data_IF_867111936219
#
_entry.id   IF_867111936219
#
_cell.length_a   1.000
_cell.length_b   1.000
_cell.length_c   1.000
_cell.angle_alpha   90.00
_cell.angle_beta   90.00
_cell.angle_gamma   90.00
#
_symmetry.space_group_name_H-M   'P 1'
#
loop_
_entity.id
_entity.type
_entity.pdbx_description
1 polymer ?
#
# COMPACT_ATOMS: atom_id res chain seq x y z
N UNK A 1 -7.38 -40.64 21.95
CA UNK A 1 -7.80 -39.83 20.60
C UNK A 1 -7.94 -38.44 20.70
N UNK A 2 -7.39 -37.61 19.95
CA UNK A 2 -7.65 -36.01 19.67
C UNK A 2 -8.86 -35.89 19.83
N UNK A 3 -9.94 -34.94 20.30
CA UNK A 3 -10.61 -34.07 19.90
C UNK A 3 -10.65 -33.00 18.21
N UNK A 4 -11.86 -33.16 17.22
CA UNK A 4 -11.88 -33.16 16.10
C UNK A 4 -11.13 -31.62 15.80
N UNK A 5 -11.47 -31.02 16.64
CA UNK A 5 -11.30 -29.28 16.68
C UNK A 5 -10.10 -29.23 17.12
N UNK A 6 -8.70 -29.68 18.04
CA UNK A 6 -7.91 -29.79 18.37
C UNK A 6 -6.58 -29.41 17.09
N UNK A 7 -6.13 -28.66 16.52
CA UNK A 7 -4.98 -28.59 15.65
C UNK A 7 -3.82 -28.82 16.22
N UNK A 8 -2.89 -29.84 15.53
CA UNK A 8 -1.52 -30.25 15.61
C UNK A 8 0.17 -29.48 15.45
N UNK A 9 0.52 -29.07 15.89
CA UNK A 9 1.93 -28.89 15.34
C UNK A 9 3.05 -29.79 15.69
N UNK A 10 3.71 -30.18 15.08
CA UNK A 10 5.18 -30.90 15.48
C UNK A 10 6.08 -30.07 14.27
N UNK A 11 7.38 -30.44 14.94
CA UNK A 11 8.77 -30.20 14.98
C UNK A 11 9.37 -31.86 15.47
N UNK A 12 9.47 -32.29 13.88
CA UNK A 12 9.89 -33.42 13.70
C UNK A 12 11.63 -33.44 12.62
N UNK A 13 12.32 -34.70 12.51
CA UNK A 13 13.03 -34.80 11.22
C UNK A 13 12.43 -35.55 10.36
N UNK A 14 13.26 -35.48 9.21
CA UNK A 14 12.46 -36.77 8.21
C UNK A 14 13.69 -38.05 8.31
N UNK A 15 12.89 -39.24 8.06
CA UNK A 15 13.63 -40.35 8.27
C UNK A 15 15.04 -40.82 8.46
N UNK A 16 16.05 -40.14 7.88
CA UNK A 16 17.47 -39.45 8.26
C UNK A 16 17.96 -38.80 9.12
N UNK A 17 17.33 -38.16 9.81
CA UNK A 17 17.85 -37.27 10.79
C UNK A 17 18.29 -36.02 10.65
N UNK A 18 18.07 -35.58 9.36
CA UNK A 18 19.34 -34.40 8.43
C UNK A 18 18.37 -33.18 8.28
N UNK A 19 17.11 -33.00 8.19
CA UNK A 19 16.20 -32.39 8.00
C UNK A 19 15.18 -32.20 9.05
N UNK A 20 14.80 -31.20 9.37
CA UNK A 20 13.96 -30.32 10.29
C UNK A 20 12.46 -30.39 9.56
N UNK A 21 11.42 -30.73 9.53
CA UNK A 21 10.61 -30.96 9.75
C UNK A 21 8.95 -30.17 10.16
N UNK A 22 8.90 -29.51 9.83
CA UNK A 22 7.74 -28.60 10.91
C UNK A 22 5.97 -28.91 9.77
N UNK A 23 5.23 -29.98 11.02
CA UNK A 23 3.94 -30.23 10.51
C UNK A 23 2.93 -29.29 11.18
N UNK A 24 2.39 -29.53 10.18
CA UNK A 24 1.08 -28.86 10.65
C UNK A 24 -0.63 -29.40 10.46
N UNK A 25 -1.38 -29.71 11.37
CA UNK A 25 -2.19 -31.15 11.32
C UNK A 25 -3.68 -30.95 12.15
N UNK A 26 -4.04 -31.99 11.81
CA UNK A 26 -5.79 -32.21 12.84
C UNK A 26 -6.81 -33.12 12.34
N UNK A 27 -7.26 -32.84 13.05
CA UNK A 27 -8.35 -33.95 12.44
C UNK A 27 -9.30 -33.71 11.73
N UNK A 28 -9.87 -32.27 11.34
CA UNK A 28 -10.66 -31.57 10.61
C UNK A 28 -9.90 -30.38 9.79
N UNK A 29 -10.44 -29.64 8.97
CA UNK A 29 -10.62 -28.84 8.14
C UNK A 29 -10.06 -27.84 9.11
N UNK A 30 -11.08 -27.17 9.82
CA UNK A 30 -10.83 -26.25 11.09
C UNK A 30 -10.11 -26.48 12.24
N UNK A 31 -9.61 -27.58 12.43
CA UNK A 31 -8.46 -27.79 13.50
C UNK A 31 -6.95 -27.18 12.20
N UNK A 32 -6.67 -27.96 11.14
CA UNK A 32 -5.66 -27.81 10.52
C UNK A 32 -5.04 -26.22 10.40
N UNK A 33 -6.71 -25.42 10.07
CA UNK A 33 -6.51 -24.08 10.36
C UNK A 33 -6.26 -23.65 11.33
N UNK A 34 -6.37 -24.06 12.45
CA UNK A 34 -6.41 -23.83 13.85
C UNK A 34 -4.88 -23.71 14.54
N UNK A 35 -4.03 -24.86 14.51
CA UNK A 35 -2.91 -24.83 13.93
C UNK A 35 -2.01 -24.39 12.97
N UNK A 36 -2.23 -23.83 11.57
CA UNK A 36 -1.43 -22.88 11.00
C UNK A 36 -1.69 -21.26 11.67
N UNK A 37 -3.03 -20.95 11.76
CA UNK A 37 -2.92 -19.66 12.46
C UNK A 37 -2.04 -19.12 13.97
N UNK A 38 -2.55 -20.92 14.52
CA UNK A 38 -0.92 -19.85 15.80
C UNK A 38 -0.29 -19.77 15.86
N UNK A 39 0.79 -20.18 14.42
CA UNK A 39 2.15 -20.31 13.80
C UNK A 39 2.06 -19.18 13.19
N UNK A 40 1.10 -18.20 12.74
CA UNK A 40 1.02 -16.31 11.98
C UNK A 40 0.49 -15.66 13.07
N UNK A 41 0.29 -16.33 14.28
CA UNK A 41 -0.41 -15.18 15.38
C UNK A 41 1.14 -14.73 16.10
N UNK A 42 1.85 -13.51 16.25
CA UNK A 42 3.21 -13.34 17.03
C UNK A 42 3.19 -13.48 18.59
N UNK A 43 1.59 -13.06 19.02
CA UNK A 43 1.57 -13.09 20.40
C UNK A 43 1.11 -14.26 20.95
N UNK A 44 0.83 -15.33 20.39
CA UNK A 44 0.46 -16.46 20.78
C UNK A 44 1.82 -17.70 20.50
N UNK A 45 2.74 -17.36 19.66
CA UNK A 45 3.93 -18.08 19.15
C UNK A 45 4.68 -18.22 20.37
N UNK A 46 4.89 -16.68 21.09
CA UNK A 46 5.87 -16.42 22.53
C UNK A 46 5.52 -17.75 23.50
N UNK A 47 4.39 -18.10 23.41
CA UNK A 47 3.95 -19.46 24.18
C UNK A 47 4.28 -20.29 24.25
N UNK A 48 4.27 -20.82 22.45
CA UNK A 48 4.88 -22.42 21.93
C UNK A 48 5.82 -22.78 22.09
N UNK A 49 6.29 -23.50 23.46
CA UNK A 49 7.41 -23.99 23.48
C UNK A 49 7.80 -25.58 23.47
N UNK A 50 8.06 -26.35 22.77
CA UNK A 50 8.30 -27.56 22.66
C UNK A 50 8.49 -28.25 21.01
N UNK A 51 8.58 -30.03 21.30
CA UNK A 51 8.32 -30.15 19.94
C UNK A 51 6.71 -30.96 19.29
N UNK A 52 5.98 -30.28 20.08
CA UNK A 52 4.94 -30.71 20.03
C UNK A 52 3.56 -29.93 20.34
N UNK A 53 2.77 -29.13 20.04
CA UNK A 53 2.19 -27.62 20.66
C UNK A 53 0.67 -28.61 20.14
N UNK A 54 -0.20 -28.67 21.03
CA UNK A 54 -1.73 -29.02 20.88
C UNK A 54 -2.81 -27.12 20.60
N UNK A 55 -2.91 -27.28 19.80
CA UNK A 55 -3.62 -26.13 20.29
C UNK A 55 -4.89 -26.27 20.06
N UNK A 56 -5.69 -25.93 21.33
CA UNK A 56 -7.06 -26.56 21.02
C UNK A 56 -7.91 -25.20 21.21
N UNK A 57 -7.75 -24.13 21.70
CA UNK A 57 -8.23 -22.59 21.71
C UNK A 57 -6.98 -21.48 21.37
N UNK A 58 -7.29 -20.35 20.36
CA UNK A 58 -6.95 -18.98 20.23
C UNK A 58 -7.65 -18.32 20.51
N UNK A 59 -7.12 -17.55 20.94
CA UNK A 59 -7.75 -15.64 21.05
C UNK A 59 -7.98 -15.29 19.72
N UNK A 60 -9.23 -14.80 19.26
CA UNK A 60 -9.70 -13.76 17.87
C UNK A 60 -8.83 -12.76 18.32
N UNK A 61 -7.98 -12.26 17.35
CA UNK A 61 -7.23 -11.15 17.25
C UNK A 61 -8.59 -10.22 16.22
N UNK A 62 -8.28 -8.96 17.05
CA UNK A 62 -9.16 -7.65 16.57
C UNK A 62 -8.54 -7.19 15.20
N UNK A 63 -9.04 -7.31 13.87
CA UNK A 63 -8.48 -6.38 13.14
C UNK A 63 -7.97 -5.36 13.23
N UNK A 64 -6.65 -4.83 12.71
CA UNK A 64 -5.96 -2.86 12.91
C UNK A 64 -7.10 -2.02 11.81
N UNK A 65 -6.69 -1.17 12.18
CA UNK A 65 -7.97 -0.25 11.43
C UNK A 65 -7.13 -0.19 9.97
N UNK A 66 -8.01 -0.01 8.95
CA UNK A 66 -6.79 -0.53 7.73
C UNK A 66 -6.20 0.51 7.03
N UNK A 67 -5.95 2.12 7.46
CA UNK A 67 -4.74 2.75 7.69
C UNK A 67 -3.36 2.92 8.55
N UNK A 68 -3.91 1.87 9.87
CA UNK A 68 -2.40 1.30 10.43
C UNK A 68 -1.12 -0.03 9.98
N UNK A 69 -0.47 0.90 8.92
CA UNK A 69 0.39 0.28 8.41
C UNK A 69 2.26 0.94 9.15
N UNK A 70 2.56 -0.34 9.45
CA UNK A 70 3.99 0.52 10.81
C UNK A 70 5.29 0.88 10.27
N UNK A 71 5.09 0.74 8.77
CA UNK A 71 6.47 1.51 8.20
C UNK A 71 6.02 3.05 7.50
N UNK A 72 4.88 3.18 7.94
CA UNK A 72 4.13 4.10 6.86
C UNK A 72 4.39 5.27 7.21
N UNK A 73 4.17 6.82 6.56
CA UNK A 73 4.13 8.43 7.69
C UNK A 73 2.96 7.79 8.26
N UNK A 74 2.88 8.29 9.39
CA UNK A 74 1.94 8.78 10.63
C UNK A 74 0.26 9.51 10.09
N UNK A 75 -1.17 8.73 10.11
CA UNK A 75 -1.98 9.51 9.65
C UNK A 75 -2.73 10.72 9.91
N UNK A 76 -1.41 11.68 11.22
CA UNK A 76 -1.78 13.08 10.96
C UNK A 76 -0.72 13.93 10.28
N UNK A 77 -1.21 14.90 9.82
CA UNK A 77 -0.74 15.74 9.10
C UNK A 77 0.23 16.18 9.54
N UNK A 78 0.64 16.78 10.76
CA UNK A 78 1.81 17.20 11.45
C UNK A 78 2.31 16.15 12.52
N UNK A 79 3.37 15.80 12.18
CA UNK A 79 3.92 14.86 12.99
C UNK A 79 5.68 15.24 12.78
N UNK A 80 6.55 14.97 13.69
CA UNK A 80 8.34 15.26 13.89
C UNK A 80 8.66 13.45 13.34
N UNK A 81 10.57 14.20 13.39
CA UNK A 81 11.66 13.04 12.66
C UNK A 81 11.01 11.88 13.76
N UNK A 82 11.20 12.21 14.90
CA UNK A 82 10.92 11.27 16.09
C UNK A 82 9.66 10.58 16.20
N UNK A 83 8.95 10.68 15.14
CA UNK A 83 7.44 10.29 14.78
C UNK A 83 7.64 8.91 14.09
N UNK A 84 8.66 9.26 13.27
CA UNK A 84 9.28 7.83 12.23
C UNK A 84 10.29 7.03 13.17
N UNK A 85 10.45 6.05 12.34
CA UNK A 85 11.09 4.86 12.99
C UNK A 85 12.63 4.57 11.79
N UNK A 86 13.29 4.26 12.18
CA UNK A 86 14.98 4.27 12.01
C UNK A 86 15.10 2.79 11.46
N UNK A 87 16.32 2.27 10.69
CA UNK A 87 16.35 1.14 10.14
C UNK A 87 16.34 -0.11 11.00
N UNK A 88 16.36 0.21 12.30
CA UNK A 88 16.17 -0.71 13.41
C UNK A 88 15.01 -0.69 14.15
N UNK A 89 14.21 -0.05 13.02
CA UNK A 89 12.69 0.02 13.81
C UNK A 89 12.44 0.84 14.95
N UNK A 90 13.53 1.56 15.34
CA UNK A 90 13.04 2.44 16.63
C UNK A 90 13.16 4.04 16.09
N UNK A 91 12.39 4.62 17.63
CA UNK A 91 11.96 6.08 17.10
C UNK A 91 13.06 6.88 16.49
N UNK A 92 13.01 7.81 15.80
CA UNK A 92 14.86 8.95 15.65
C UNK A 92 15.12 9.65 16.44
N UNK A 93 16.21 9.28 17.06
CA UNK A 93 16.76 10.59 17.69
C UNK A 93 17.49 11.19 16.96
N UNK A 94 18.28 12.32 17.81
CA UNK A 94 19.57 13.44 17.01
C UNK A 94 20.58 12.69 16.25
N UNK A 95 20.41 12.60 15.28
CA UNK A 95 21.16 11.81 14.44
C UNK A 95 22.55 13.10 14.00
N UNK A 96 23.41 12.61 14.51
CA UNK A 96 25.30 13.56 14.50
C UNK A 96 25.73 12.61 13.38
N UNK A 97 26.09 13.48 12.32
CA UNK A 97 27.53 12.96 11.22
C UNK A 97 28.76 13.42 11.31
N UNK A 98 29.19 13.34 10.97
CA UNK A 98 31.09 13.25 11.43
C UNK A 98 32.16 13.00 9.47
N UNK A 99 32.79 14.72 9.25
CA UNK A 99 33.65 14.21 8.50
C UNK A 99 32.89 14.90 7.05
N UNK A 100 33.73 15.20 6.02
CA UNK A 100 33.59 15.76 4.83
C UNK A 100 32.09 15.10 4.01
N UNK A 101 32.67 13.80 4.02
CA UNK A 101 31.84 12.72 3.06
C UNK A 101 31.06 12.08 4.33
N UNK A 102 30.12 12.56 5.03
CA UNK A 102 29.49 12.17 5.42
C UNK A 102 28.11 11.44 4.83
N UNK A 103 27.34 10.70 5.02
CA UNK A 103 26.32 9.49 4.04
C UNK A 103 25.19 10.76 4.80
N UNK A 104 24.09 11.09 3.72
CA UNK A 104 23.58 11.63 4.20
C UNK A 104 22.47 10.58 4.81
N UNK A 105 21.31 10.73 5.99
CA UNK A 105 20.51 10.29 6.67
C UNK A 105 19.27 10.17 5.58
N UNK A 106 19.39 8.63 5.12
CA UNK A 106 18.11 8.72 4.73
C UNK A 106 17.10 7.80 5.31
N UNK A 107 15.34 8.53 5.11
CA UNK A 107 14.42 8.20 5.86
C UNK A 107 13.67 7.81 4.54
N UNK A 108 12.96 6.28 5.23
CA UNK A 108 11.76 5.53 4.50
C UNK A 108 10.49 6.82 4.66
N UNK A 109 10.27 7.52 3.74
CA UNK A 109 9.19 8.95 3.99
C UNK A 109 7.63 8.45 3.24
N UNK A 110 7.70 7.51 3.67
CA UNK A 110 6.56 6.05 2.53
C UNK A 110 5.06 6.86 3.06
N UNK A 111 4.31 7.21 2.15
CA UNK A 111 3.10 7.74 2.35
C UNK A 111 2.28 6.33 2.02
N UNK A 112 0.87 6.35 2.99
CA UNK A 112 -0.39 5.25 2.42
C UNK A 112 -0.55 5.35 0.84
N UNK A 113 -0.86 4.29 0.42
CA UNK A 113 -1.34 4.16 -1.18
C UNK A 113 -2.34 5.07 -1.45
N UNK A 114 -3.66 5.25 -0.38
CA UNK A 114 -4.65 5.88 -0.02
C UNK A 114 -4.74 7.58 0.18
N UNK A 115 -3.20 7.89 0.14
CA UNK A 115 -2.81 9.40 0.43
C UNK A 115 -3.13 10.32 -0.60
N UNK A 116 -4.04 11.24 -0.96
CA UNK A 116 -3.61 12.31 -1.70
C UNK A 116 -2.82 13.29 -1.41
N UNK A 117 -2.02 14.18 -1.74
CA UNK A 117 -1.49 15.05 -1.46
C UNK A 117 -1.58 16.28 -2.25
N UNK A 118 -1.86 17.63 -1.41
CA UNK A 118 -2.65 18.81 -1.79
C UNK A 118 -1.35 19.68 -1.73
N UNK A 119 -1.05 20.92 -2.25
CA UNK A 119 -0.09 21.40 -2.55
C UNK A 119 0.28 21.93 -0.92
N UNK A 120 1.24 22.52 -0.73
CA UNK A 120 1.57 23.19 0.13
C UNK A 120 2.17 22.47 1.75
N UNK A 121 2.32 21.04 1.46
CA UNK A 121 3.48 20.44 2.10
C UNK A 121 4.66 20.94 2.58
N UNK A 122 4.86 20.56 3.70
CA UNK A 122 6.46 21.31 3.52
C UNK A 122 7.18 20.51 5.40
N UNK A 123 8.67 20.50 5.31
CA UNK A 123 9.64 20.21 6.30
C UNK A 123 10.06 21.19 6.84
N UNK A 124 10.01 21.24 8.13
CA UNK A 124 10.97 22.46 8.71
C UNK A 124 12.33 21.61 9.38
N UNK A 125 13.08 21.55 8.69
CA UNK A 125 14.71 20.59 9.07
C UNK A 125 15.41 21.75 9.95
N UNK A 126 15.64 21.14 11.44
CA UNK A 126 16.24 21.64 12.54
C UNK A 126 17.63 21.45 12.81
N UNK A 127 18.80 21.69 12.68
CA UNK A 127 19.63 21.36 12.76
C UNK A 127 20.89 22.21 13.64
N UNK A 128 21.52 21.54 13.28
CA UNK A 128 23.23 22.19 14.36
C UNK A 128 24.52 21.42 13.42
N UNK A 129 25.47 22.17 13.29
CA UNK A 129 26.84 21.91 12.93
C UNK A 129 28.29 22.50 14.01
N UNK A 130 29.24 21.67 13.69
CA UNK A 130 30.29 21.95 14.59
C UNK A 130 31.20 23.21 14.28
N UNK A 131 31.96 23.99 14.62
CA UNK A 131 32.71 24.86 14.20
C UNK A 131 34.26 24.59 13.00
N UNK A 132 34.50 24.92 12.37
CA UNK A 132 35.48 24.84 11.23
C UNK A 132 35.25 24.67 10.24
N UNK A 133 33.84 24.60 9.78
CA UNK A 133 33.24 24.66 8.50
C UNK A 133 33.61 25.64 7.95
N UNK A 134 34.05 25.45 6.27
CA UNK A 134 34.14 26.58 5.25
C UNK A 134 32.29 27.35 5.26
N UNK A 135 31.98 28.66 5.50
CA UNK A 135 30.31 28.42 5.56
C UNK A 135 30.67 28.81 3.66
N UNK A 136 30.95 29.25 2.61
CA UNK A 136 31.43 29.06 1.69
C UNK A 136 31.04 28.65 0.66
N UNK A 137 31.46 27.18 1.52
CA UNK A 137 31.02 25.81 0.19
C UNK A 137 30.46 24.61 1.12
N UNK A 138 30.10 24.77 2.48
CA UNK A 138 29.62 24.20 3.50
C UNK A 138 28.06 24.49 3.19
N UNK A 139 26.97 23.28 3.28
CA UNK A 139 25.31 23.37 3.27
C UNK A 139 24.87 22.04 3.99
N UNK A 140 23.65 22.62 4.08
CA UNK A 140 22.68 21.43 4.69
C UNK A 140 21.41 21.50 2.78
N UNK A 141 21.20 19.88 2.97
CA UNK A 141 20.74 20.04 1.89
C UNK A 141 19.54 18.75 2.04
N UNK A 142 18.28 19.12 1.44
CA UNK A 142 17.33 17.87 1.49
C UNK A 142 16.60 17.04 0.19
N UNK A 143 16.66 16.14 -0.04
CA UNK A 143 16.72 15.34 -1.38
C UNK A 143 15.14 14.46 -1.35
N UNK A 144 14.19 14.23 -2.15
CA UNK A 144 13.02 13.21 -2.03
C UNK A 144 13.19 12.18 -3.49
N UNK A 145 13.59 11.04 -3.42
CA UNK A 145 14.08 10.08 -4.45
C UNK A 145 14.80 10.61 -5.25
N UNK A 146 16.24 11.19 -4.60
CA UNK A 146 17.62 11.79 -5.55
C UNK A 146 17.49 12.99 -6.19
N UNK A 147 16.52 13.72 -5.80
CA UNK A 147 15.86 15.07 -6.57
C UNK A 147 15.59 15.83 -5.30
N UNK A 148 16.69 17.26 -5.37
CA UNK A 148 17.01 18.07 -4.34
C UNK A 148 15.40 19.06 -4.30
N UNK A 149 15.38 18.78 -2.67
CA UNK A 149 14.12 20.30 -2.62
C UNK A 149 14.87 21.45 -2.26
N UNK A 150 15.68 21.00 -1.98
CA UNK A 150 16.74 22.82 -1.32
C UNK A 150 17.75 21.93 -0.32
N UNK A 151 18.03 23.89 -0.08
CA UNK A 151 19.30 23.37 1.09
C UNK A 151 19.59 24.64 1.49
N UNK A 152 20.46 25.24 2.34
CA UNK A 152 21.00 26.26 2.97
C UNK A 152 22.78 26.22 3.02
N UNK A 153 23.64 27.13 2.57
CA UNK A 153 24.16 27.00 2.97
C UNK A 153 24.58 27.50 4.49
N UNK A 154 25.74 26.75 5.30
CA UNK A 154 25.78 27.32 6.79
C UNK A 154 26.50 28.67 6.73
N UNK A 155 26.36 29.37 7.61
CA UNK A 155 26.37 30.74 7.82
C UNK A 155 27.63 31.30 9.11
N UNK A 156 28.42 30.10 9.60
CA UNK A 156 29.14 30.16 10.62
C UNK A 156 30.27 29.97 10.78
N UNK A 157 31.45 30.38 10.74
CA UNK A 157 32.66 29.88 11.09
C UNK A 157 33.05 28.67 12.53
N UNK A 158 32.48 29.04 13.33
CA UNK A 158 32.54 28.73 14.88
C UNK A 158 31.19 27.70 14.65
N UNK A 159 30.67 27.54 14.06
CA UNK A 159 29.41 26.33 14.02
C UNK A 159 27.98 27.36 15.00
N UNK A 160 26.85 26.65 14.63
CA UNK A 160 25.93 26.98 15.06
C UNK A 160 24.57 26.26 15.47
N UNK A 161 24.04 26.87 16.45
CA UNK A 161 22.95 25.38 17.15
C UNK A 161 21.64 25.63 16.67
N UNK A 162 21.05 24.68 16.93
CA UNK A 162 19.03 24.82 16.46
C UNK A 162 18.82 25.64 15.65
N UNK A 163 19.40 25.71 13.92
CA UNK A 163 18.78 26.23 12.96
C UNK A 163 17.99 25.36 12.49
N UNK A 164 16.82 26.92 11.66
CA UNK A 164 16.30 25.77 11.31
C UNK A 164 16.13 26.45 9.75
N UNK A 165 15.13 25.67 8.62
CA UNK A 165 15.13 25.96 7.35
C UNK A 165 13.98 25.07 6.73
N UNK A 166 12.65 25.94 6.57
CA UNK A 166 11.90 25.28 5.94
C UNK A 166 11.57 25.40 4.31
N UNK A 167 11.15 24.31 4.00
CA UNK A 167 11.04 23.76 2.01
C UNK A 167 9.89 23.36 2.24
N UNK A 168 9.55 23.47 0.73
CA UNK A 168 8.19 22.74 0.65
C UNK A 168 8.57 21.73 -0.43
N UNK A 169 7.60 20.76 0.28
CA UNK A 169 7.87 19.73 -0.75
C UNK A 169 6.51 19.36 -1.55
N UNK A 170 7.12 19.01 -2.73
CA UNK A 170 5.83 18.87 -4.14
C UNK A 170 4.89 17.50 -4.12
N UNK A 171 3.69 17.90 -4.00
CA UNK A 171 2.97 16.72 -3.77
C UNK A 171 3.27 15.36 -4.68
N UNK A 172 3.59 15.70 -5.92
CA UNK A 172 3.87 14.41 -6.90
C UNK A 172 5.10 13.63 -5.99
N UNK A 173 5.99 14.48 -5.22
CA UNK A 173 7.05 13.42 -4.95
C UNK A 173 6.68 12.60 -3.39
N UNK A 174 5.59 13.00 -3.15
CA UNK A 174 5.39 12.17 -1.12
C UNK A 174 4.84 10.59 -2.37
N UNK A 175 5.48 9.82 -2.42
CA UNK A 175 4.53 8.29 -2.73
C UNK A 175 4.92 7.27 -1.67
N UNK A 176 4.51 6.25 -2.08
CA UNK A 176 4.11 5.00 -1.04
C UNK A 176 5.70 4.26 -0.99
N UNK A 177 7.01 4.98 -1.76
CA UNK A 177 7.88 4.15 -1.73
C UNK A 177 8.98 5.22 -2.00
N UNK A 178 8.51 6.39 -1.30
CA UNK A 178 9.42 7.69 -1.47
C UNK A 178 10.35 7.67 -0.13
N UNK A 179 11.77 8.03 -0.33
CA UNK A 179 12.84 8.14 0.69
C UNK A 179 13.58 9.87 0.52
N UNK A 180 13.09 10.26 1.88
CA UNK A 180 13.77 11.70 1.90
C UNK A 180 15.37 11.91 2.51
N UNK A 181 16.11 12.10 2.18
CA UNK A 181 17.75 12.39 2.47
C UNK A 181 17.72 13.90 2.63
N UNK A 182 18.62 13.81 3.93
CA UNK A 182 18.92 14.66 3.98
C UNK A 182 20.10 14.61 4.68
N UNK A 183 21.62 15.73 3.79
CA UNK A 183 22.70 15.57 4.05
C UNK A 183 23.46 17.03 4.32
N UNK A 184 24.19 16.46 5.31
CA UNK A 184 25.35 18.01 5.13
C UNK A 184 26.58 17.67 4.32
N UNK A 185 26.85 18.32 3.57
CA UNK A 185 28.19 18.62 2.57
C UNK A 185 29.23 19.58 3.37
N UNK A 186 29.71 19.13 4.50
CA UNK A 186 30.95 19.63 4.92
C UNK A 186 32.42 20.16 4.26
N UNK A 187 32.50 21.44 4.28
CA UNK A 187 33.87 21.40 3.91
C UNK A 187 34.71 22.43 5.18
N UNK A 188 36.32 21.48 4.95
CA UNK A 188 36.61 22.62 6.33
C UNK A 188 37.28 23.99 5.64
N UNK A 189 37.32 24.69 6.75
CA UNK A 189 37.91 26.42 6.89
C UNK A 189 39.10 25.98 6.64
N UNK A 190 40.16 25.28 6.38
CA UNK A 190 41.59 25.29 5.66
C UNK A 190 41.96 23.87 5.33
N UNK A 191 41.85 24.00 4.01
CA UNK A 191 42.32 22.83 3.19
C UNK A 191 43.80 22.56 3.47
N UNK A 192 44.35 21.98 4.14
CA UNK A 192 45.99 21.74 4.16
C UNK A 192 46.92 20.87 3.39
N UNK A 193 47.05 21.44 2.27
CA UNK A 193 47.08 20.48 0.71
C UNK A 193 46.32 18.99 0.70
N UNK A 194 46.23 18.91 -0.70
CA UNK A 194 45.62 18.10 -1.17
C UNK A 194 45.62 17.23 -0.77
N UNK A 195 46.65 16.25 0.53
CA UNK A 195 47.18 14.57 1.33
C UNK A 195 47.01 14.85 2.56
N UNK A 196 46.51 16.02 3.30
CA UNK A 196 46.14 15.73 4.69
C UNK A 196 44.42 16.93 5.31
N UNK A 197 43.63 16.43 4.50
CA UNK A 197 42.26 16.63 4.89
C UNK A 197 42.28 16.27 6.38
N UNK A 198 42.23 17.26 7.89
CA UNK A 198 41.64 16.78 9.05
C UNK A 198 40.43 17.35 9.11
N UNK A 199 39.16 16.32 8.21
CA UNK A 199 37.80 16.68 8.28
C UNK A 199 36.74 16.14 9.57
N UNK A 200 37.42 15.09 10.39
CA UNK A 200 36.94 14.55 11.28
C UNK A 200 36.37 15.26 12.18
N UNK A 201 36.70 16.07 12.40
CA UNK A 201 36.11 17.86 13.53
C UNK A 201 35.04 18.00 13.11
N UNK A 202 35.09 18.38 11.93
CA UNK A 202 33.63 18.53 11.11
C UNK A 202 32.23 17.70 11.60
N UNK A 203 30.81 18.47 11.88
CA UNK A 203 29.95 17.54 12.07
C UNK A 203 28.87 18.52 12.13
N UNK A 204 27.75 17.52 12.02
CA UNK A 204 26.24 17.91 11.80
C UNK A 204 25.50 17.38 12.25
N UNK A 205 24.67 17.85 13.17
CA UNK A 205 23.15 16.96 13.66
C UNK A 205 22.07 17.56 13.13
N UNK A 206 21.25 16.85 12.63
CA UNK A 206 20.04 16.90 12.73
C UNK A 206 18.60 16.11 13.59
N UNK A 207 18.49 17.48 14.04
CA UNK A 207 17.51 17.16 15.47
C UNK A 207 15.85 16.06 15.19
N UNK A 208 15.93 15.08 16.48
CA UNK A 208 14.61 15.23 16.27
C UNK A 208 13.33 15.77 16.26
N UNK A 209 13.60 16.44 16.93
CA UNK A 209 12.22 17.53 16.71
C UNK A 209 11.88 18.39 15.04
N UNK A 210 12.98 18.56 14.05
CA UNK A 210 12.31 18.47 12.95
C UNK A 210 10.71 17.69 12.40
N UNK A 211 10.21 18.92 11.50
CA UNK A 211 8.70 18.90 11.49
C UNK A 211 8.08 18.65 10.34
N UNK A 212 6.89 17.94 10.14
CA UNK A 212 6.42 17.87 8.91
C UNK A 212 5.30 18.05 8.95
N UNK A 213 4.69 19.28 7.97
CA UNK A 213 3.35 19.43 7.71
C UNK A 213 2.99 19.04 6.12
N UNK A 214 2.04 18.31 6.27
CA UNK A 214 1.72 17.73 4.78
C UNK A 214 0.36 18.10 4.73
N UNK A 215 -0.21 18.49 3.61
CA UNK A 215 -1.93 18.62 3.47
C UNK A 215 -2.22 17.38 2.24
N UNK A 216 -2.88 16.42 2.78
CA UNK A 216 -3.47 15.37 2.06
C UNK A 216 -5.24 15.16 2.67
N UNK A 217 -5.44 14.78 1.84
CA UNK A 217 -6.79 13.60 1.72
C UNK A 217 -7.15 12.26 1.87
N UNK A 218 -7.96 11.54 2.44
CA UNK A 218 -7.72 9.95 2.00
C UNK A 218 -8.21 9.91 0.55
N UNK A 219 -8.07 9.70 -0.21
CA UNK A 219 -8.72 9.54 -1.49
C UNK A 219 -7.53 8.88 -2.50
N UNK A 220 -8.29 7.56 -2.98
CA UNK A 220 -7.29 6.81 -4.20
C UNK A 220 -8.07 6.41 -5.65
N UNK A 221 -7.88 6.40 -6.31
CA UNK A 221 -8.24 5.97 -7.80
C UNK A 221 -8.47 4.55 -7.92
N UNK A 222 -9.32 4.20 -8.22
CA UNK A 222 -9.53 2.47 -8.12
C UNK A 222 -10.34 2.32 -9.73
N UNK A 223 -10.43 1.31 -10.13
CA UNK A 223 -9.20 0.50 -10.56
C UNK A 223 -7.92 1.02 -10.98
N UNK A 224 -6.22 0.57 -10.25
CA UNK A 224 -5.58 0.55 -10.77
C UNK A 224 -4.28 -0.39 -9.97
N UNK A 225 -3.61 -1.06 -11.16
CA UNK A 225 -2.64 -2.00 -10.88
C UNK A 225 -1.57 -1.90 -10.61
N UNK A 226 -1.61 -0.24 -10.43
CA UNK A 226 -0.08 0.12 -10.12
C UNK A 226 -0.10 0.11 -8.11
N UNK A 227 -0.89 -0.29 -8.08
CA UNK A 227 -1.45 -0.09 -6.16
C UNK A 227 -0.58 -1.22 -5.61
N UNK A 228 -1.09 -2.43 -6.40
CA UNK A 228 -0.75 -3.63 -6.29
C UNK A 228 0.82 -4.09 -6.06
N UNK A 229 1.64 -2.81 -6.47
CA UNK A 229 2.84 -2.99 -5.86
C UNK A 229 3.34 -2.82 -4.75
N UNK A 230 2.36 -1.84 -3.86
CA UNK A 230 2.04 -1.65 -2.51
C UNK A 230 1.34 -2.48 -1.91
N UNK A 231 0.42 -3.64 -2.28
CA UNK A 231 -0.53 -4.67 -1.91
C UNK A 231 -1.91 -3.89 -1.99
N UNK A 232 -2.04 -2.51 -2.00
CA UNK A 232 -3.54 -1.65 -1.84
C UNK A 232 -4.07 -2.56 -3.22
N UNK A 233 -5.85 -2.35 -2.66
CA UNK A 233 -6.33 -2.28 -1.52
C UNK A 233 -6.13 -3.94 -0.67
N UNK A 234 -6.14 -4.60 -1.61
CA UNK A 234 -5.74 -6.14 -0.58
C UNK A 234 -5.03 -6.27 0.74
N UNK A 235 -4.19 -5.42 1.00
CA UNK A 235 -3.67 -5.46 2.44
C UNK A 235 -3.84 -3.79 2.96
N UNK A 236 -5.02 -3.71 3.14
CA UNK A 236 -5.62 -2.87 3.84
C UNK A 236 -7.10 -3.33 4.55
N UNK A 237 -7.04 -3.89 5.84
CA UNK A 237 -5.89 -3.47 7.04
C UNK A 237 -4.73 -4.57 6.31
N UNK A 238 -3.80 -4.16 7.05
CA UNK A 238 -2.76 -5.41 6.89
C UNK A 238 -2.69 -6.28 7.53
N UNK A 239 -3.72 -7.07 8.28
CA UNK A 239 -3.62 -8.25 8.28
C UNK A 239 -4.26 -9.43 7.43
N UNK A 240 -4.50 -8.32 6.09
CA UNK A 240 -5.63 -9.43 5.04
C UNK A 240 -7.31 -9.51 5.65
N UNK A 241 -7.55 -9.43 6.51
CA UNK A 241 -8.85 -9.86 6.74
C UNK A 241 -10.00 -9.04 6.25
N UNK A 242 -9.89 -7.90 5.24
CA UNK A 242 -11.07 -7.38 3.93
C UNK A 242 -11.19 -7.76 2.53
N UNK A 243 -9.83 -9.42 2.61
CA UNK A 243 -9.63 -10.02 1.26
C UNK A 243 -9.68 -11.11 1.49
N UNK A 244 -10.61 -11.60 0.16
CA UNK A 244 -10.44 -13.04 0.23
C UNK A 244 -10.34 -13.59 -0.98
N UNK A 245 -9.57 -14.76 -1.26
CA UNK A 245 -8.85 -15.79 -2.04
C UNK A 245 -10.11 -16.26 -3.24
N UNK A 246 -11.18 -16.35 -4.46
CA UNK A 246 -11.57 -17.28 -4.60
C UNK A 246 -11.16 -18.12 -5.92
N UNK A 247 -11.41 -19.56 -5.78
CA UNK A 247 -10.78 -20.21 -6.74
C UNK A 247 -11.85 -20.91 -7.66
N UNK A 248 -11.58 -21.62 -8.61
CA UNK A 248 -12.75 -22.69 -9.20
C UNK A 248 -12.96 -23.28 -8.30
N UNK A 249 -14.18 -24.28 -8.48
CA UNK A 249 -14.77 -24.86 -7.78
C UNK A 249 -14.32 -26.13 -7.94
N UNK A 250 -13.44 -26.60 -8.65
CA UNK A 250 -12.21 -27.64 -8.70
C UNK A 250 -10.91 -26.89 -9.25
N UNK A 251 -10.50 -26.71 -8.24
CA UNK A 251 -9.04 -25.74 -8.68
C UNK A 251 -7.75 -26.84 -9.65
N UNK A 252 -7.08 -26.27 -10.77
CA UNK A 252 -5.94 -26.85 -11.03
C UNK A 252 -4.94 -27.38 -10.38
N UNK A 253 -3.95 -27.00 -10.39
CA UNK A 253 -2.51 -27.14 -9.78
C UNK A 253 -1.97 -26.11 -10.20
N UNK A 254 -1.84 -25.07 -11.18
CA UNK A 254 -1.77 -23.83 -11.48
C UNK A 254 -2.59 -22.84 -10.57
N UNK A 255 -4.08 -22.97 -10.39
CA UNK A 255 -5.03 -22.34 -10.08
C UNK A 255 -3.96 -22.04 -8.02
N UNK A 256 -3.94 -23.62 -7.58
CA UNK A 256 -3.07 -23.74 -6.34
C UNK A 256 -1.67 -23.09 -6.19
N UNK A 257 -1.50 -23.28 -7.51
CA UNK A 257 0.19 -22.30 -7.56
C UNK A 257 -0.08 -20.77 -7.77
N UNK A 258 -0.88 -20.37 -8.40
CA UNK A 258 -0.80 -18.93 -8.14
C UNK A 258 -1.31 -18.45 -6.93
N UNK A 259 -2.08 -19.48 -6.51
CA UNK A 259 -2.90 -18.48 -5.20
C UNK A 259 -1.69 -18.30 -3.73
N UNK A 260 -1.03 -19.70 -4.16
CA UNK A 260 0.16 -19.55 -3.01
C UNK A 260 1.17 -18.11 -3.71
N UNK A 261 1.62 -17.76 -4.71
CA UNK A 261 2.22 -16.92 -4.66
C UNK A 261 1.60 -15.80 -4.61
N UNK A 262 0.15 -15.29 -4.66
CA UNK A 262 -0.31 -14.67 -4.79
C UNK A 262 -0.20 -14.28 -2.91
N UNK A 263 -0.65 -15.09 -2.07
CA UNK A 263 -0.47 -15.12 -0.50
C UNK A 263 1.03 -14.74 -0.03
N UNK A 264 1.65 -15.43 -1.33
CA UNK A 264 3.36 -14.98 -0.26
C UNK A 264 3.40 -13.60 -0.53
N UNK A 265 3.27 -13.15 -1.93
CA UNK A 265 3.39 -11.68 -1.94
C UNK A 265 2.86 -10.54 -0.83
N UNK A 266 1.65 -11.08 -0.55
CA UNK A 266 0.88 -10.11 0.18
C UNK A 266 1.35 -10.61 1.99
N UNK A 267 1.98 -11.78 1.90
CA UNK A 267 2.62 -11.75 3.32
C UNK A 267 3.83 -10.61 3.63
N UNK A 268 4.43 -10.87 2.33
CA UNK A 268 5.83 -10.09 2.17
C UNK A 268 5.45 -8.64 3.07
N UNK A 269 4.63 -8.01 2.25
CA UNK A 269 3.58 -6.15 1.91
C UNK A 269 2.80 -6.08 3.38
N UNK A 270 2.39 -7.14 4.12
CA UNK A 270 1.86 -6.99 5.29
C UNK A 270 2.84 -7.36 6.23
N UNK A 271 2.89 -6.35 7.65
CA UNK A 271 3.56 -6.20 8.54
C UNK A 271 2.58 -6.16 9.54
N UNK A 272 1.14 -7.17 9.42
CA UNK A 272 0.05 -7.54 10.59
C UNK A 272 1.12 -8.60 11.43
N UNK A 273 0.74 -8.63 13.11
CA UNK A 273 1.03 -9.76 13.77
C UNK A 273 0.05 -10.92 13.95
N UNK A 274 -0.78 -10.95 12.96
CA UNK A 274 -1.76 -11.47 12.76
C UNK A 274 -2.12 -11.57 10.89
N UNK A 275 -2.04 -12.98 10.42
CA UNK A 275 -2.86 -13.04 9.00
C UNK A 275 -4.03 -13.22 9.18
N UNK A 276 -5.04 -12.83 8.41
CA UNK A 276 -6.53 -13.71 8.37
C UNK A 276 -6.83 -13.04 6.98
N UNK A 277 -6.31 -13.69 6.02
CA UNK A 277 -6.52 -13.74 4.76
C UNK A 277 -7.37 -15.48 4.65
N UNK A 278 -8.46 -15.05 4.14
CA UNK A 278 -9.52 -16.73 3.48
C UNK A 278 -9.10 -16.73 1.87
N UNK A 279 -10.10 -17.93 2.11
CA UNK A 279 -9.67 -18.53 0.85
C UNK A 279 -10.95 -19.87 0.30
N UNK A 280 -11.75 -19.79 -0.74
CA UNK A 280 -12.87 -20.12 -0.87
C UNK A 280 -12.63 -20.66 -2.42
N UNK A 281 -13.40 -22.04 -2.81
CA UNK A 281 -13.50 -22.14 -3.87
C UNK A 281 -14.91 -21.16 -3.87
N UNK A 282 -15.16 -21.27 -5.11
CA UNK A 282 -16.44 -20.30 -5.52
C UNK A 282 -17.90 -20.76 -4.83
N UNK A 283 -18.09 -22.32 -4.95
CA UNK A 283 -18.67 -22.88 -4.64
C UNK A 283 -19.44 -22.87 -2.95
N UNK A 284 -18.01 -22.36 -2.42
CA UNK A 284 -18.30 -22.27 -0.56
C UNK A 284 -18.35 -20.92 -0.17
N UNK A 285 -18.13 -19.80 -1.17
CA UNK A 285 -17.67 -18.68 -1.23
C UNK A 285 -19.33 -17.91 -0.46
N UNK A 286 -18.84 -17.31 1.02
CA UNK A 286 -20.30 -17.12 1.71
C UNK A 286 -20.70 -15.59 0.85
N UNK A 287 -21.98 -15.32 0.97
CA UNK A 287 -22.20 -13.92 -0.20
C UNK A 287 -22.03 -12.81 0.74
N UNK A 288 -21.95 -12.70 1.86
CA UNK A 288 -21.27 -11.91 2.95
C UNK A 288 -19.63 -11.15 2.33
N UNK A 289 -19.35 -12.35 2.62
CA UNK A 289 -17.63 -12.07 2.14
C UNK A 289 -17.52 -11.76 0.99
N UNK A 290 -18.63 -12.33 0.04
CA UNK A 290 -18.28 -11.57 -1.78
C UNK A 290 -19.05 -10.02 -1.81
N UNK A 291 -19.65 -9.92 -0.69
CA UNK A 291 -20.53 -8.13 -0.77
C UNK A 291 -19.56 -6.91 -0.11
N UNK A 292 -18.92 -7.53 1.27
CA UNK A 292 -18.19 -6.85 2.10
C UNK A 292 -16.63 -6.97 1.57
N UNK A 293 -15.74 -7.38 1.25
CA UNK A 293 -14.76 -7.89 0.49
C UNK A 293 -13.74 -7.78 -0.61
N UNK A 294 -12.60 -7.05 -0.47
CA UNK A 294 -11.81 -7.36 -1.91
C UNK A 294 -11.81 -8.64 -2.27
N UNK A 295 -11.50 -8.85 -3.69
CA UNK A 295 -12.06 -10.33 -3.82
C UNK A 295 -10.84 -10.53 -5.06
N UNK A 296 -10.16 -11.39 -4.57
CA UNK A 296 -9.31 -11.91 -5.66
C UNK A 296 -9.08 -13.50 -6.26
N UNK A 297 -9.86 -13.18 -7.47
CA UNK A 297 -10.58 -14.61 -8.26
C UNK A 297 -9.26 -14.80 -9.40
N UNK A 298 -8.63 -15.90 -8.81
CA UNK A 298 -7.34 -16.96 -10.14
C UNK A 298 -8.90 -17.88 -10.90
N UNK A 299 -8.71 -18.65 -11.92
CA UNK A 299 -8.95 -19.03 -12.76
C UNK A 299 -8.43 -19.05 -13.80
N UNK A 300 -8.75 -20.40 -15.47
CA UNK A 300 -8.58 -20.04 -16.26
C UNK A 300 -10.28 -19.15 -16.99
N UNK A 301 -10.28 -18.92 -18.02
CA UNK A 301 -11.59 -18.23 -18.92
C UNK A 301 -12.50 -19.25 -18.63
N UNK A 302 -12.60 -21.13 -18.81
CA UNK A 302 -14.02 -21.37 -18.83
C UNK A 302 -14.10 -22.14 -16.94
N UNK A 303 -13.22 -21.90 -16.17
CA UNK A 303 -13.46 -22.16 -14.50
C UNK A 303 -13.43 -21.00 -13.92
N UNK A 304 -13.18 -19.69 -14.69
CA UNK A 304 -13.34 -18.61 -13.77
C UNK A 304 -14.19 -18.44 -12.81
N UNK A 305 -14.03 -17.78 -11.27
CA UNK A 305 -15.44 -17.84 -10.49
C UNK A 305 -16.39 -17.15 -10.80
N UNK A 306 -15.75 -16.28 -11.58
CA UNK A 306 -16.61 -14.92 -11.64
C UNK A 306 -16.94 -14.22 -13.17
N UNK A 307 -17.29 -15.02 -14.11
CA UNK A 307 -17.61 -14.95 -15.75
C UNK A 307 -17.79 -13.53 -16.01
N UNK A 308 -18.53 -13.06 -15.66
CA UNK A 308 -19.15 -11.52 -15.64
C UNK A 308 -18.02 -10.33 -15.35
N UNK A 309 -16.56 -10.57 -14.42
CA UNK A 309 -15.81 -9.56 -14.51
C UNK A 309 -14.39 -9.69 -15.33
N UNK A 310 -14.62 -10.81 -16.33
CA UNK A 310 -13.72 -11.12 -17.68
C UNK A 310 -14.33 -10.34 -18.26
N UNK A 311 -15.74 -9.98 -18.34
CA UNK A 311 -16.52 -9.83 -19.42
C UNK A 311 -17.25 -8.31 -19.32
N UNK A 312 -16.74 -7.51 -18.42
CA UNK A 312 -16.60 -6.41 -17.81
C UNK A 312 -15.65 -5.49 -19.09
N UNK A 313 -16.12 -4.12 -19.41
CA UNK A 313 -15.16 -3.07 -20.06
C UNK A 313 -15.51 -3.59 -21.42
N UNK A 314 -13.98 -2.91 -22.04
CA UNK A 314 -13.75 -2.81 -23.23
C UNK A 314 -13.02 -4.32 -23.88
N UNK A 315 -12.39 -4.71 -23.07
CA UNK A 315 -11.64 -6.04 -22.98
C UNK A 315 -12.00 -7.12 -22.59
N UNK A 316 -12.57 -8.27 -23.54
CA UNK A 316 -13.11 -9.33 -22.49
C UNK A 316 -12.94 -10.32 -23.45
N UNK A 317 -11.99 -11.61 -22.29
CA UNK A 317 -11.55 -12.90 -22.56
C UNK A 317 -13.22 -13.82 -23.29
N UNK A 318 -13.60 -13.78 -24.27
CA UNK A 318 -14.49 -14.88 -24.95
C UNK A 318 -14.29 -16.07 -25.16
N UNK A 319 -14.85 -17.13 -24.97
CA UNK A 319 -14.79 -18.83 -25.60
C UNK A 319 -13.75 -19.26 -26.63
N UNK A 320 -13.16 -19.68 -26.53
CA UNK A 320 -12.29 -20.72 -27.80
C UNK A 320 -11.13 -19.83 -28.02
N UNK A 321 -10.79 -18.96 -27.19
CA UNK A 321 -9.47 -17.86 -27.63
C UNK A 321 -9.90 -16.85 -27.89
N UNK A 322 -11.25 -16.32 -28.13
CA UNK A 322 -11.57 -14.98 -28.58
C UNK A 322 -11.42 -14.09 -27.22
N UNK A 323 -10.85 -12.58 -28.11
CA UNK A 323 -10.39 -11.83 -27.26
C UNK A 323 -11.31 -10.73 -27.82
N UNK A 324 -12.09 -9.94 -27.12
CA UNK A 324 -12.56 -8.69 -28.39
C UNK A 324 -12.12 -7.26 -27.08
N UNK A 325 -12.02 -6.35 -28.05
CA UNK A 325 -11.44 -5.37 -27.65
C UNK A 325 -12.29 -3.63 -28.72
N UNK A 326 -12.81 -3.69 -28.15
CA UNK A 326 -14.17 -2.64 -28.65
C UNK A 326 -15.17 -3.04 -29.73
N UNK A 327 -15.19 -3.13 -30.75
CA UNK A 327 -15.85 -3.53 -31.87
C UNK A 327 -15.03 -4.65 -32.55
N UNK A 328 -13.99 -4.46 -31.92
CA UNK A 328 -13.56 -5.87 -33.01
C UNK A 328 -13.15 -6.87 -31.60
N UNK A 329 -13.50 -8.26 -32.43
CA UNK A 329 -13.05 -9.30 -32.06
C UNK A 329 -12.12 -10.40 -32.70
N UNK A 330 -11.35 -10.91 -31.95
CA UNK A 330 -10.09 -11.60 -32.63
C UNK A 330 -9.91 -12.97 -31.73
N UNK A 331 -9.27 -13.98 -32.52
CA UNK A 331 -9.17 -14.89 -32.56
C UNK A 331 -7.63 -15.20 -32.11
N UNK A 332 -7.05 -15.65 -30.72
CA UNK A 332 -5.39 -15.38 -30.32
C UNK A 332 -5.21 -16.99 -30.72
N UNK A 333 -4.63 -17.60 -31.76
CA UNK A 333 -4.18 -18.92 -31.53
C UNK A 333 -2.38 -19.01 -32.20
N UNK A 334 -1.85 -19.65 -30.75
CA UNK A 334 -2.25 -20.14 -29.75
C UNK A 334 -2.09 -18.86 -28.53
N UNK A 335 -3.86 -19.15 -27.94
CA UNK A 335 -3.65 -18.23 -26.76
C UNK A 335 -3.05 -18.49 -25.66
N UNK A 336 -2.02 -18.06 -25.44
CA UNK A 336 -0.67 -18.18 -24.24
C UNK A 336 -0.40 -17.35 -22.65
N UNK A 337 -1.46 -15.98 -23.39
CA UNK A 337 -0.72 -15.00 -22.14
C UNK A 337 -1.54 -15.03 -20.94
N UNK A 338 -1.32 -14.54 -20.00
CA UNK A 338 -2.05 -13.95 -18.91
C UNK A 338 -2.29 -12.88 -18.40
N UNK A 339 -3.45 -12.64 -17.83
CA UNK A 339 -4.42 -11.74 -17.78
C UNK A 339 -4.79 -11.12 -16.33
N UNK A 340 -4.25 -10.11 -15.70
CA UNK A 340 -4.51 -9.78 -14.83
C UNK A 340 -4.76 -8.47 -14.39
N UNK A 341 -6.40 -8.25 -13.81
CA UNK A 341 -7.66 -7.54 -14.20
C UNK A 341 -7.71 -6.79 -12.87
N UNK A 342 -7.88 -5.84 -12.85
CA UNK A 342 -8.61 -5.08 -11.32
C UNK A 342 -9.88 -4.20 -12.17
N UNK A 343 -10.96 -4.77 -11.32
CA UNK A 343 -12.23 -3.67 -11.64
C UNK A 343 -12.91 -3.67 -10.44
N UNK A 344 -13.78 -2.83 -10.47
CA UNK A 344 -15.29 -2.63 -9.58
C UNK A 344 -15.22 -3.65 -8.97
N UNK A 345 -16.16 -4.18 -7.77
CA UNK A 345 -16.93 -5.10 -7.58
C UNK A 345 -18.41 -5.54 -8.25
N UNK A 346 -18.93 -6.27 -8.63
CA UNK A 346 -20.17 -6.15 -9.42
C UNK A 346 -21.33 -6.08 -7.96
N UNK A 347 -20.72 -6.41 -6.75
CA UNK A 347 -21.74 -6.60 -5.59
C UNK A 347 -21.35 -5.31 -4.58
N UNK A 348 -19.82 -4.28 -4.80
CA UNK A 348 -20.32 -3.55 -4.02
C UNK A 348 -19.86 -2.12 -4.64
N UNK A 349 -19.96 -1.02 -4.23
CA UNK A 349 -19.39 0.03 -4.86
C UNK A 349 -17.73 0.63 -4.41
N UNK A 350 -17.76 0.39 -2.89
CA UNK A 350 -16.86 0.72 -2.47
C UNK A 350 -15.13 -0.86 -2.76
N UNK A 351 -15.60 -1.59 -3.10
CA UNK A 351 -15.10 -3.26 -3.63
C UNK A 351 -14.05 -3.01 -4.50
N UNK A 352 -13.06 -3.76 -4.82
CA UNK A 352 -12.33 -4.21 -5.97
C UNK A 352 -12.60 -5.81 -6.54
N UNK A 353 -12.51 -6.17 -7.67
CA UNK A 353 -11.86 -7.55 -7.61
C UNK A 353 -10.70 -7.69 -8.55
N UNK A 354 -9.60 -8.18 -8.46
CA UNK A 354 -8.52 -8.90 -8.98
C UNK A 354 -8.65 -10.03 -9.80
N UNK A 355 -8.92 -9.85 -10.87
CA UNK A 355 -9.44 -11.23 -11.97
C UNK A 355 -8.00 -11.24 -12.28
N UNK A 356 -7.31 -12.81 -12.12
CA UNK A 356 -6.30 -13.53 -12.31
C UNK A 356 -6.48 -14.65 -13.11
N UNK A 357 -6.05 -14.40 -14.54
CA UNK A 357 -6.70 -15.45 -15.38
C UNK A 357 -6.28 -15.50 -16.77
N UNK A 358 -6.49 -16.38 -17.51
CA UNK A 358 -6.14 -17.00 -18.78
C UNK A 358 -6.82 -17.53 -19.67
N UNK A 359 -6.59 -17.62 -21.09
CA UNK A 359 -7.87 -18.77 -22.07
C UNK A 359 -7.02 -20.27 -21.67
N UNK A 360 -5.16 -20.48 -21.29
CA UNK A 360 -4.89 -21.85 -20.99
C UNK A 360 -4.34 -21.74 -19.77
N UNK A 361 -3.39 -23.02 -19.10
CA UNK A 361 -2.61 -23.08 -17.92
C UNK A 361 -1.71 -22.53 -18.27
N UNK A 362 -0.69 -22.11 -18.86
CA UNK A 362 0.45 -21.94 -19.18
C UNK A 362 0.37 -20.16 -19.53
N UNK A 363 -0.32 -20.09 -19.59
CA UNK A 363 -1.05 -18.54 -19.39
C UNK A 363 -1.51 -18.19 -17.94
N UNK A 364 -1.79 -19.17 -17.43
CA UNK A 364 -1.97 -18.61 -15.94
C UNK A 364 -0.70 -19.22 -15.13
N UNK A 365 0.21 -19.52 -15.65
CA UNK A 365 1.63 -19.55 -14.82
C UNK A 365 2.35 -18.55 -15.58
N UNK A 366 2.02 -17.47 -16.40
CA UNK A 366 3.00 -16.17 -16.73
C UNK A 366 2.40 -15.72 -15.77
N UNK A 367 0.89 -15.82 -15.07
CA UNK A 367 0.67 -14.59 -14.06
C UNK A 367 1.42 -14.59 -12.98
N UNK A 368 1.24 -16.39 -12.79
CA UNK A 368 2.11 -16.90 -11.47
C UNK A 368 3.35 -16.11 -11.00
N UNK A 369 4.04 -16.11 -12.23
CA UNK A 369 5.84 -15.67 -12.88
C UNK A 369 5.47 -14.29 -12.43
N UNK A 370 4.57 -13.42 -12.66
CA UNK A 370 4.24 -12.14 -12.17
C UNK A 370 4.83 -11.73 -10.89
N UNK A 371 3.76 -12.35 -10.14
CA UNK A 371 3.50 -12.47 -8.62
C UNK A 371 4.96 -13.31 -7.97
N UNK A 372 5.56 -13.76 -8.36
CA UNK A 372 7.17 -14.75 -7.65
C UNK A 372 7.70 -13.08 -8.22
N UNK A 373 7.77 -12.57 -9.15
CA UNK A 373 8.78 -11.20 -9.48
C UNK A 373 8.44 -9.88 -9.06
N UNK A 374 9.21 -9.02 -7.99
CA UNK A 374 9.29 -7.93 -7.37
C UNK A 374 9.03 -6.64 -8.41
N UNK A 375 9.67 -7.10 -9.20
CA UNK A 375 10.62 -6.08 -10.60
C UNK A 375 9.77 -5.73 -11.72
N UNK A 376 8.71 -6.61 -11.65
CA UNK A 376 7.85 -6.45 -12.58
C UNK A 376 6.49 -5.54 -12.19
N UNK A 377 6.19 -5.79 -10.96
CA UNK A 377 5.14 -4.45 -10.30
C UNK A 377 5.80 -3.43 -10.21
N UNK A 378 6.83 -3.07 -10.53
CA UNK A 378 7.20 -1.41 -10.84
C UNK A 378 7.13 -0.99 -11.82
N UNK A 379 6.30 -1.79 -13.08
CA UNK A 379 6.27 -1.34 -14.31
C UNK A 379 4.31 -1.30 -14.70
N UNK A 380 3.61 -2.22 -13.45
CA UNK A 380 2.31 -2.29 -13.62
C UNK A 380 1.59 -0.88 -13.62
N UNK A 381 0.42 -0.69 -14.69
CA UNK A 381 -0.13 0.85 -14.65
C UNK A 381 -1.66 -0.24 -15.67
N UNK A 382 -2.23 1.32 -15.02
CA UNK A 382 -3.51 1.27 -15.33
C UNK A 382 -4.41 -0.26 -14.75
N UNK A 383 -5.95 -0.16 -15.30
CA UNK A 383 -6.78 -1.54 -14.67
C UNK A 383 -6.64 -2.55 -15.27
N UNK A 384 -5.76 -3.09 -16.59
CA UNK A 384 -5.56 -4.57 -16.90
C UNK A 384 -3.98 -4.74 -17.25
N UNK A 385 -3.68 -6.00 -17.25
CA UNK A 385 -2.35 -6.18 -17.84
C UNK A 385 -2.24 -7.76 -18.79
N UNK A 386 -2.07 -7.26 -19.76
CA UNK A 386 -1.46 -8.49 -20.14
C UNK A 386 -0.34 -9.16 -20.38
N UNK A 387 0.07 -10.46 -19.92
CA UNK A 387 1.41 -10.88 -19.39
C UNK A 387 1.81 -11.99 -20.88
N UNK A 388 3.11 -11.99 -21.41
CA UNK A 388 3.58 -12.84 -22.15
C UNK A 388 4.96 -12.83 -22.27
N UNK A 389 5.49 -14.55 -22.10
CA UNK A 389 6.55 -14.85 -21.87
C UNK A 389 7.65 -15.19 -23.53
N UNK A 390 8.38 -14.17 -23.37
CA UNK A 390 8.99 -13.56 -24.94
C UNK A 390 9.94 -15.09 -25.11
N UNK A 391 10.26 -16.43 -24.29
CA UNK A 391 10.98 -17.16 -23.89
C UNK A 391 10.27 -18.35 -23.47
N UNK A 392 10.54 -19.49 -24.00
CA UNK A 392 9.83 -20.84 -23.74
C UNK A 392 10.19 -20.96 -21.98
N UNK A 393 11.22 -20.90 -21.68
CA UNK A 393 11.37 -20.98 -19.95
C UNK A 393 11.89 -19.71 -19.68
N UNK A 394 11.33 -18.69 -19.63
CA UNK A 394 11.74 -17.61 -18.76
C UNK A 394 12.50 -17.72 -17.48
N UNK A 395 13.24 -17.16 -17.32
CA UNK A 395 13.95 -17.47 -16.13
C UNK A 395 13.20 -16.21 -14.90
N UNK A 396 12.77 -16.94 -13.36
CA UNK A 396 12.61 -16.13 -12.56
C UNK A 396 13.01 -15.48 -11.92
N UNK A 397 14.48 -14.49 -12.40
CA UNK A 397 15.07 -13.69 -12.65
C UNK A 397 15.16 -12.51 -13.64
N UNK A 398 15.43 -12.81 -14.61
CA UNK A 398 15.38 -11.56 -15.91
C UNK A 398 14.08 -10.98 -16.18
N UNK A 399 13.78 -9.94 -15.82
CA UNK A 399 12.48 -9.07 -16.23
C UNK A 399 12.29 -9.21 -17.63
N UNK A 400 13.22 -8.97 -18.52
CA UNK A 400 13.07 -8.48 -20.01
C UNK A 400 12.54 -9.98 -20.78
N UNK A 401 12.58 -11.39 -20.35
CA UNK A 401 11.92 -12.30 -20.69
C UNK A 401 10.13 -12.08 -20.50
N UNK A 402 9.97 -10.96 -20.22
CA UNK A 402 8.33 -11.01 -20.10
C UNK A 402 7.99 -9.86 -20.63
N UNK A 403 6.88 -9.49 -21.39
CA UNK A 403 6.09 -8.31 -22.27
C UNK A 403 4.84 -7.95 -21.27
N UNK A 404 4.91 -6.92 -20.80
CA UNK A 404 3.56 -6.43 -20.60
C UNK A 404 2.80 -5.74 -21.49
N UNK A 405 1.41 -5.51 -21.55
CA UNK A 405 1.04 -5.01 -22.37
C UNK A 405 -0.41 -4.27 -21.43
N UNK A 406 -0.20 -2.99 -21.71
CA UNK A 406 -1.48 -1.77 -20.62
C UNK A 406 -2.85 -1.46 -21.22
N UNK A 407 -3.55 -2.10 -20.64
CA UNK A 407 -4.73 -1.66 -20.87
C UNK A 407 -5.75 -0.86 -20.38
N UNK A 408 -6.23 0.21 -20.33
CA UNK A 408 -6.98 1.10 -19.62
C UNK A 408 -8.60 0.70 -19.70
N UNK A 409 -9.78 -0.31 -18.95
CA UNK A 409 -11.06 -0.38 -19.70
C UNK A 409 -11.97 0.34 -19.16
N UNK A 410 -11.70 0.61 -17.92
CA UNK A 410 -12.69 1.47 -16.46
C UNK A 410 -11.97 2.70 -16.80
N UNK A 411 -13.29 3.61 -16.60
CA UNK A 411 -12.52 5.21 -16.16
C UNK A 411 -12.32 5.18 -14.49
N UNK A 412 -11.02 5.70 -13.96
CA UNK A 412 -10.96 5.35 -12.58
C UNK A 412 -11.35 6.21 -11.60
N UNK A 413 -12.45 6.17 -11.15
CA UNK A 413 -13.20 6.90 -10.03
C UNK A 413 -12.50 7.17 -8.53
N UNK A 414 -12.20 8.72 -8.14
CA UNK A 414 -11.98 8.87 -6.91
C UNK A 414 -12.95 8.26 -5.48
N UNK A 415 -12.15 7.19 -5.27
CA UNK A 415 -13.07 6.26 -3.95
C UNK A 415 -11.86 7.45 -2.73
N UNK A 416 -13.22 8.37 -1.93
CA UNK A 416 -13.00 8.99 -0.91
C UNK A 416 -13.32 8.66 0.19
N UNK A 417 -11.79 8.09 0.98
CA UNK A 417 -12.07 7.13 1.97
C UNK A 417 -12.29 8.35 3.29
N UNK A 418 -13.33 9.19 3.49
CA UNK A 418 -12.77 10.28 4.31
C UNK A 418 -14.38 9.77 5.57
N UNK A 419 -14.81 9.34 6.53
CA UNK A 419 -15.84 9.83 7.23
C UNK A 419 -16.35 11.29 8.07
N UNK A 420 -15.68 12.05 7.48
CA UNK A 420 -15.47 13.74 8.26
C UNK A 420 -16.78 13.96 7.01
N UNK A 421 -17.73 14.65 7.71
CA UNK A 421 -18.95 15.19 7.18
C UNK A 421 -18.59 16.29 6.18
N UNK A 422 -17.55 16.95 6.28
CA UNK A 422 -16.92 18.07 5.34
C UNK A 422 -16.18 17.67 4.37
N UNK A 423 -15.81 16.36 4.52
CA UNK A 423 -15.36 16.13 3.08
C UNK A 423 -16.34 15.64 2.42
N UNK A 424 -17.49 15.06 2.85
CA UNK A 424 -18.58 14.87 1.93
C UNK A 424 -19.67 16.02 1.35
N UNK A 425 -19.63 17.02 2.18
CA UNK A 425 -20.02 18.50 1.77
C UNK A 425 -18.53 18.71 0.84
N UNK A 426 -17.62 18.86 0.92
CA UNK A 426 -16.74 19.37 -0.05
C UNK A 426 -16.83 18.79 -1.45
N UNK A 427 -17.01 17.07 -1.27
CA UNK A 427 -16.87 16.13 -2.67
C UNK A 427 -17.95 16.90 -3.49
N UNK A 428 -19.14 16.82 -2.87
CA UNK A 428 -20.59 17.15 -3.28
C UNK A 428 -20.86 18.58 -4.01
N UNK A 429 -19.82 19.30 -3.52
CA UNK A 429 -19.82 20.92 -4.20
C UNK A 429 -18.30 20.76 -5.32
N UNK A 430 -17.40 19.67 -5.52
CA UNK A 430 -16.12 19.35 -5.97
C UNK A 430 -16.32 19.58 -7.87
N UNK A 431 -17.70 19.37 -8.46
CA UNK A 431 -17.78 18.98 -9.66
C UNK A 431 -19.26 19.78 -9.96
N UNK A 432 -19.85 20.57 -8.80
CA UNK A 432 -21.48 20.96 -9.09
C UNK A 432 -21.15 22.52 -8.46
N UNK A 433 -20.18 23.47 -8.43
CA UNK A 433 -20.26 25.03 -7.64
C UNK A 433 -21.37 25.83 -8.50
N UNK A 434 -21.55 25.78 -9.23
CA UNK A 434 -22.91 26.30 -10.14
C UNK A 434 -24.24 26.21 -9.70
N UNK A 435 -24.41 24.90 -8.77
CA UNK A 435 -25.59 24.67 -7.64
C UNK A 435 -25.69 25.45 -6.65
N UNK A 436 -24.34 25.87 -5.85
CA UNK A 436 -24.11 26.69 -5.18
C UNK A 436 -24.83 28.38 -5.12
N UNK A 437 -25.21 28.75 -6.05
CA UNK A 437 -25.36 30.42 -6.43
C UNK A 437 -27.12 30.22 -6.30
N UNK A 438 -27.81 28.81 -7.24
CA UNK A 438 -29.15 28.78 -6.78
C UNK A 438 -29.24 28.90 -5.19
N UNK A 439 -28.40 27.20 -4.62
CA UNK A 439 -28.81 27.31 -3.50
C UNK A 439 -28.67 28.17 -2.37
N UNK A 440 -27.91 28.83 -2.02
CA UNK A 440 -27.86 29.98 -1.59
C UNK A 440 -29.30 31.06 -1.87
N UNK A 441 -29.51 31.11 -2.97
CA UNK A 441 -30.61 32.39 -3.24
C UNK A 441 -32.52 31.82 -2.65
N UNK A 442 -32.13 30.26 -2.54
CA UNK A 442 -33.55 29.45 -2.20
C UNK A 442 -33.27 29.70 -0.51
N UNK A 443 -32.06 29.41 0.18
CA UNK A 443 -32.05 29.33 1.67
C UNK A 443 -32.28 30.72 2.11
N UNK A 444 -32.10 31.79 1.14
CA UNK A 444 -32.20 32.96 1.73
C UNK A 444 -33.47 33.52 1.49
N UNK A 445 -34.14 33.07 0.80
CA UNK A 445 -35.90 33.40 0.65
C UNK A 445 -36.45 32.84 1.50
N UNK A 446 -36.15 31.18 2.04
CA UNK A 446 -36.68 30.92 2.60
C UNK A 446 -36.76 31.08 4.42
N UNK A 447 -35.65 31.54 4.61
CA UNK A 447 -34.66 32.26 6.03
C UNK A 447 -36.28 33.77 5.97
N UNK A 448 -36.23 34.21 4.63
CA UNK A 448 -36.62 35.36 4.49
C UNK A 448 -38.00 35.13 5.22
N UNK A 449 -38.49 34.30 4.20
CA UNK A 449 -39.94 33.59 4.68
C UNK A 449 -40.19 33.21 6.01
N UNK A 450 -39.40 32.87 6.63
CA UNK A 450 -39.61 32.13 8.11
C UNK A 450 -39.25 33.61 9.24
N UNK A 451 -38.58 34.04 8.92
CA UNK A 451 -38.66 35.73 9.28
C UNK A 451 -39.58 36.63 9.36
N UNK A 452 -40.58 36.64 7.86
CA UNK A 452 -41.80 37.25 7.75
C UNK A 452 -42.97 36.76 8.89
N UNK A 453 -42.91 35.45 9.09
CA UNK A 453 -43.82 34.65 9.31
C UNK A 453 -43.76 34.86 10.71
N UNK A 454 -42.28 34.71 11.53
CA UNK A 454 -42.11 35.66 12.93
C UNK A 454 -42.26 36.47 13.52
N UNK A 455 -42.29 37.70 12.29
CA UNK A 455 -42.70 39.17 12.43
C UNK A 455 -44.21 39.30 12.76
N UNK A 456 -44.65 39.07 11.83
CA UNK A 456 -46.30 38.60 11.72
C UNK A 456 -46.70 37.68 13.00
N UNK A 457 -46.22 37.01 13.55
CA UNK A 457 -46.82 36.75 15.01
C UNK A 457 -46.55 37.53 15.89
N UNK A 458 -45.54 38.15 15.98
CA UNK A 458 -44.75 39.24 16.85
C UNK A 458 -45.73 40.72 16.54
N UNK A 459 -46.37 41.09 15.53
CA UNK A 459 -47.43 41.70 15.55
C UNK A 459 -48.66 41.75 15.68
N UNK A 460 -48.98 40.17 15.95
CA UNK A 460 -50.23 40.06 16.14
C UNK A 460 -50.57 40.01 18.11
N UNK A 461 -49.67 39.22 18.73
CA UNK A 461 -48.69 39.40 20.31
C UNK A 461 -49.26 40.93 20.94
N UNK A 462 -48.66 42.01 19.89
CA UNK A 462 -48.73 43.63 19.81
C UNK A 462 -50.44 44.09 20.09
N UNK A 463 -51.02 43.52 19.11
CA UNK A 463 -52.24 44.26 19.16
C UNK A 463 -53.30 43.34 19.60
N UNK A 464 -53.14 42.57 20.52
CA UNK A 464 -53.99 41.77 21.71
C UNK A 464 -53.22 42.23 23.07
#
# INVERSE_FOLDING_TARGET
>A
PLPADVGVLMLTTTASDRVPVLIATGNSDAAVSKAVQFLVQSRDQEIGTGHVILVSELAEVEPPAPRNWEDYLPASNSFKLSDLKDETDQPFEDVTVWGSHSPALDIHFRALPDDRFLPGNTITLRYSYGPQVNPLTSLIDVAIDGVALGGRRLSSVEGDRQKSITMTIPEDRIKPNSRLQIGFRLDPRERRSCSRVTDQQLWGTIHADTSFDLKRETAVQLPDLKLLQFGYPFAAPQDLSTTTIALPATPSKTDLALMLAVSERLGRLSKADSVMLETYRVNQLPEENRASEHLIAIGTQGKFPFPEVLTAGDFALGSASSRRQQTSQIQALPDGEGVVKEVRSPWSAEQVVLALSAQTDSGLAQVQNLFNQDSLFFQLQQDTALISANTVNPSPYETDDYTLEFLQQSTPQMVAIDPTFTGQLLGLFRGKWYVLIPGVVVSSLFIYGVAQVYLKRLDKFRNS
#
